data_IF_795256030568
#
_entry.id   IF_795256030568
#
_cell.length_a   1.000
_cell.length_b   1.000
_cell.length_c   1.000
_cell.angle_alpha   90.00
_cell.angle_beta   90.00
_cell.angle_gamma   90.00
#
_symmetry.space_group_name_H-M   'P 1'
#
loop_
_entity.id
_entity.type
_entity.pdbx_description
1 polymer ?
#
# COMPACT_ATOMS: atom_id res chain seq x y z
N UNK A 1 15.97 24.15 3.63
CA UNK A 1 15.45 23.80 4.51
C UNK A 1 13.64 24.07 5.13
N UNK A 2 12.44 23.94 4.89
CA UNK A 2 11.57 24.07 6.06
C UNK A 2 11.74 22.50 6.75
N UNK A 3 11.57 22.37 8.02
CA UNK A 3 11.66 21.59 9.14
C UNK A 3 10.44 22.47 9.65
N UNK A 4 9.02 21.84 9.35
CA UNK A 4 7.57 22.12 10.61
C UNK A 4 7.29 20.65 10.66
N UNK A 5 7.36 19.92 11.74
CA UNK A 5 6.66 19.25 12.32
C UNK A 5 6.24 17.92 11.57
N UNK A 6 6.85 17.10 11.13
CA UNK A 6 6.05 16.04 10.56
C UNK A 6 5.73 15.30 12.60
N UNK A 7 4.86 15.26 13.13
CA UNK A 7 4.17 14.83 14.22
C UNK A 7 4.64 13.13 14.11
N UNK A 8 5.74 12.44 14.80
CA UNK A 8 5.98 11.06 14.59
C UNK A 8 4.82 10.70 15.76
N UNK A 9 4.01 10.67 15.83
CA UNK A 9 2.93 10.13 16.86
C UNK A 9 3.17 8.54 16.98
N UNK A 10 4.42 8.64 18.11
CA UNK A 10 3.79 7.27 19.32
C UNK A 10 2.59 6.96 19.63
N UNK A 11 1.91 6.27 18.71
CA UNK A 11 0.92 5.39 19.36
C UNK A 11 0.72 4.53 20.36
N UNK A 12 0.96 4.68 21.52
CA UNK A 12 0.80 4.14 22.84
C UNK A 12 -0.33 5.11 23.84
N UNK A 13 -1.82 4.91 23.57
CA UNK A 13 -2.56 5.84 24.80
C UNK A 13 -3.78 5.13 24.62
N UNK A 14 -4.26 4.17 24.23
CA UNK A 14 -5.68 3.22 24.58
C UNK A 14 -5.72 2.19 24.40
N UNK A 15 -5.61 1.50 25.27
CA UNK A 15 -5.58 0.07 25.43
C UNK A 15 -6.79 -0.99 25.49
N UNK A 16 -7.99 0.14 25.84
CA UNK A 16 -9.04 -0.99 26.39
C UNK A 16 -9.83 -1.15 24.18
N UNK A 17 -10.33 0.50 23.76
CA UNK A 17 -10.21 0.62 22.75
C UNK A 17 -9.35 -0.67 21.51
N UNK A 18 -8.49 -0.26 21.57
CA UNK A 18 -7.56 -1.51 20.78
C UNK A 18 -7.87 -2.82 20.75
N UNK A 19 -8.08 -3.17 22.17
CA UNK A 19 -8.45 -4.46 22.28
C UNK A 19 -9.88 -5.45 21.23
N UNK A 20 -10.79 -4.50 21.69
CA UNK A 20 -11.87 -4.64 20.81
C UNK A 20 -12.09 -4.09 19.10
N UNK A 21 -11.16 -3.34 18.71
CA UNK A 21 -11.07 -3.23 17.86
C UNK A 21 -10.16 -4.13 17.23
N UNK A 22 -9.43 -5.15 17.52
CA UNK A 22 -8.15 -6.08 17.41
C UNK A 22 -9.63 -6.85 17.23
N UNK A 23 -9.95 -7.60 17.86
CA UNK A 23 -10.66 -8.61 18.03
C UNK A 23 -11.98 -8.46 16.66
N UNK A 24 -12.21 -7.57 16.27
CA UNK A 24 -13.29 -6.97 15.37
C UNK A 24 -12.60 -7.50 13.86
N UNK A 25 -11.16 -6.62 13.51
CA UNK A 25 -9.98 -6.50 12.11
C UNK A 25 -10.05 -8.77 12.38
N UNK A 26 -9.07 -9.11 13.05
CA UNK A 26 -8.98 -10.47 13.74
C UNK A 26 -10.14 -10.82 12.52
N UNK A 27 -11.24 -11.02 13.29
CA UNK A 27 -12.80 -12.03 12.62
C UNK A 27 -12.72 -11.08 10.99
N UNK A 28 -12.79 -10.11 10.40
CA UNK A 28 -12.81 -9.49 9.26
C UNK A 28 -11.73 -10.37 8.67
N UNK A 29 -10.58 -10.48 8.84
CA UNK A 29 -9.71 -11.22 8.17
C UNK A 29 -9.90 -12.70 7.99
N UNK A 30 -10.12 -12.89 9.28
CA UNK A 30 -11.05 -14.53 9.32
C UNK A 30 -11.60 -15.16 8.17
N UNK A 31 -12.82 -14.15 8.71
CA UNK A 31 -14.25 -14.36 7.51
C UNK A 31 -13.59 -14.46 6.07
N UNK A 32 -12.47 -13.52 5.41
CA UNK A 32 -12.27 -13.16 4.55
C UNK A 32 -11.27 -14.39 3.87
N UNK A 33 -10.34 -15.30 4.83
CA UNK A 33 -9.44 -16.16 4.67
C UNK A 33 -10.41 -17.23 4.15
N UNK A 34 -11.47 -17.61 4.94
CA UNK A 34 -12.22 -18.54 4.87
C UNK A 34 -13.08 -18.97 3.11
N UNK A 35 -12.87 -17.63 2.76
CA UNK A 35 -13.75 -17.34 1.37
C UNK A 35 -12.69 -17.25 0.92
N UNK A 36 -11.23 -17.31 0.45
CA UNK A 36 -10.88 -16.58 -0.24
C UNK A 36 -10.09 -17.98 -1.40
N UNK A 37 -10.07 -17.65 -2.39
CA UNK A 37 -9.77 -18.75 -3.25
C UNK A 37 -8.37 -19.78 -3.31
N UNK A 38 -7.61 -18.84 -2.79
CA UNK A 38 -6.20 -19.19 -3.38
C UNK A 38 -5.45 -19.99 -1.80
N UNK A 39 -5.65 -21.04 -1.36
CA UNK A 39 -5.03 -21.57 0.25
C UNK A 39 -3.86 -21.31 0.42
N UNK A 40 -3.37 -20.60 1.56
CA UNK A 40 -2.36 -20.04 2.09
C UNK A 40 -1.68 -18.61 1.85
N UNK A 41 -2.29 -17.93 0.64
CA UNK A 41 -1.89 -16.49 0.32
C UNK A 41 -2.63 -15.35 1.47
N UNK A 42 -3.60 -15.47 2.28
CA UNK A 42 -3.55 -14.53 3.38
C UNK A 42 -3.09 -15.01 4.83
N UNK A 43 -2.69 -16.27 4.30
CA UNK A 43 -1.74 -16.61 5.72
C UNK A 43 -0.30 -17.11 5.59
N UNK A 44 0.33 -16.69 3.94
CA UNK A 44 1.61 -16.89 3.75
C UNK A 44 2.49 -16.05 4.51
N UNK A 45 3.60 -16.34 4.58
CA UNK A 45 4.78 -15.13 5.57
C UNK A 45 5.08 -14.11 4.44
N UNK A 46 4.86 -15.00 3.09
CA UNK A 46 4.76 -13.39 1.62
C UNK A 46 3.87 -11.84 2.77
N UNK A 47 2.68 -12.92 2.51
CA UNK A 47 2.02 -11.62 2.92
C UNK A 47 0.97 -11.97 4.58
N UNK A 48 1.79 -11.56 5.58
CA UNK A 48 1.51 -11.33 6.81
C UNK A 48 0.50 -11.01 7.01
N UNK A 49 -0.45 -12.17 8.10
CA UNK A 49 -1.65 -11.09 8.80
C UNK A 49 -1.52 -9.76 9.23
N UNK A 50 0.12 -9.37 9.69
CA UNK A 50 0.12 -7.88 9.71
C UNK A 50 -0.23 -6.95 8.54
N UNK A 51 -0.23 -7.24 7.49
CA UNK A 51 -0.28 -6.17 6.50
C UNK A 51 -2.16 -5.92 6.44
N UNK A 52 -2.75 -6.65 6.45
CA UNK A 52 -4.46 -6.75 6.59
C UNK A 52 -4.22 -5.69 7.84
N UNK A 53 -4.00 -6.15 9.30
CA UNK A 53 -4.44 -5.34 10.36
C UNK A 53 -3.70 -3.87 10.16
N UNK A 54 -2.47 -3.81 9.57
CA UNK A 54 -2.02 -2.46 9.66
C UNK A 54 -3.00 -0.96 8.67
N UNK A 55 -3.54 -1.63 7.67
CA UNK A 55 -3.79 -0.91 6.65
C UNK A 55 -5.54 -0.96 7.38
N UNK A 56 -6.51 -2.16 7.76
CA UNK A 56 -7.47 -2.13 8.86
C UNK A 56 -7.71 -1.22 9.78
N UNK A 57 -6.67 -1.27 10.85
CA UNK A 57 -6.11 -0.81 11.87
C UNK A 57 -6.29 0.82 11.45
N UNK A 58 -5.53 1.12 10.27
CA UNK A 58 -5.66 2.54 10.06
C UNK A 58 -6.76 3.27 9.48
N UNK A 59 -7.60 2.07 8.60
CA UNK A 59 -8.71 2.12 8.45
C UNK A 59 -10.27 2.88 9.46
N UNK A 60 -10.08 1.49 10.01
CA UNK A 60 -10.90 2.05 11.75
C UNK A 60 -10.68 3.40 12.52
N UNK A 61 -9.31 3.78 11.90
CA UNK A 61 -8.84 4.79 13.12
C UNK A 61 -9.08 6.20 12.46
N UNK A 62 -8.74 5.97 11.29
CA UNK A 62 -8.88 7.73 10.65
C UNK A 62 -9.72 7.83 9.61
N UNK A 63 -10.21 6.65 9.22
CA UNK A 63 -11.42 6.94 7.91
C UNK A 63 -12.89 6.78 8.67
N UNK A 64 -14.01 7.46 8.01
CA UNK A 64 -14.86 7.23 8.07
C UNK A 64 -15.57 6.24 8.24
N UNK A 65 -16.86 5.45 8.86
CA UNK A 65 -17.13 4.21 8.68
C UNK A 65 -18.62 4.16 7.67
N UNK A 66 -18.39 3.19 6.72
CA UNK A 66 -19.12 3.50 5.26
C UNK A 66 -18.37 4.29 4.24
N UNK A 67 -17.45 5.09 4.52
CA UNK A 67 -16.77 5.51 3.25
C UNK A 67 -16.68 4.37 2.40
N UNK A 68 -16.64 5.06 0.96
CA UNK A 68 -16.44 4.63 -0.29
C UNK A 68 -14.56 4.83 -0.66
N UNK A 69 -14.00 3.75 -0.31
CA UNK A 69 -12.67 3.35 -0.48
C UNK A 69 -12.47 2.92 -2.11
N UNK A 70 -11.58 3.31 -2.96
CA UNK A 70 -10.65 2.54 -4.27
C UNK A 70 -9.58 2.01 -3.94
N UNK A 71 -9.59 0.67 -4.03
CA UNK A 71 -8.48 0.11 -4.23
C UNK A 71 -7.69 0.02 -5.39
N UNK A 72 -6.92 0.75 -5.74
CA UNK A 72 -6.03 1.09 -7.11
C UNK A 72 -4.78 -0.02 -6.98
N UNK A 73 -4.67 -1.25 -7.86
CA UNK A 73 -3.84 -2.39 -8.25
C UNK A 73 -4.19 -2.93 -7.20
N UNK A 74 -5.54 -3.16 -6.96
CA UNK A 74 -5.79 -4.45 -6.09
C UNK A 74 -6.03 -5.63 -6.28
N UNK A 75 -5.21 -6.39 -6.89
CA UNK A 75 -4.27 -7.76 -7.36
C UNK A 75 -5.99 -8.33 -7.14
N UNK A 76 -5.62 -9.56 -6.40
CA UNK A 76 -7.18 -10.42 -5.51
C UNK A 76 -7.92 -9.86 -5.19
N UNK A 77 -8.53 -8.30 -4.74
CA UNK A 77 -8.89 -7.62 -4.05
C UNK A 77 -9.26 -8.13 -2.25
N UNK A 78 -8.18 -8.91 -1.99
CA UNK A 78 -8.07 -9.15 -0.53
C UNK A 78 -8.23 -8.15 0.51
N UNK A 79 -7.63 -6.84 0.61
CA UNK A 79 -7.29 -5.76 1.28
C UNK A 79 -9.11 -5.62 1.33
N UNK A 80 -8.97 -5.54 0.12
CA UNK A 80 -10.57 -4.26 -0.20
C UNK A 80 -11.63 -5.12 0.40
N UNK A 81 -11.70 -6.56 0.16
CA UNK A 81 -12.69 -7.52 0.94
C UNK A 81 -12.70 -7.51 2.57
N UNK A 82 -11.42 -7.31 3.02
CA UNK A 82 -11.09 -6.74 4.55
C UNK A 82 -12.37 -5.34 4.82
N UNK A 83 -11.72 -4.61 3.98
CA UNK A 83 -12.08 -3.62 4.24
C UNK A 83 -13.82 -3.58 4.29
N UNK A 84 -14.32 -3.89 2.92
CA UNK A 84 -15.58 -4.42 2.99
C UNK A 84 -16.59 -4.92 4.07
N UNK A 85 -15.67 -6.00 4.57
CA UNK A 85 -16.13 -6.83 5.88
C UNK A 85 -16.03 -6.15 6.80
N UNK A 86 -15.52 -4.84 6.90
CA UNK A 86 -15.52 -3.81 8.36
C UNK A 86 -16.35 -3.01 8.35
N UNK A 87 -17.05 -2.84 7.18
CA UNK A 87 -18.21 -1.84 6.70
C UNK A 87 -18.05 -0.67 5.74
N UNK A 88 -16.61 -0.51 4.95
CA UNK A 88 -16.51 0.40 4.19
C UNK A 88 -17.16 -0.44 2.94
N UNK A 89 -17.38 0.13 1.86
CA UNK A 89 -17.98 -0.15 0.37
C UNK A 89 -16.96 0.21 -0.47
N UNK A 90 -15.99 -0.85 -0.83
CA UNK A 90 -14.75 -0.93 -1.31
C UNK A 90 -15.05 -1.45 -2.89
N UNK A 91 -14.43 -0.55 -3.65
CA UNK A 91 -13.81 -0.60 -4.79
C UNK A 91 -12.57 -1.36 -5.44
N UNK A 92 -12.50 -2.19 -6.50
CA UNK A 92 -11.07 -2.69 -6.69
C UNK A 92 -10.89 -2.72 -8.82
N UNK A 93 -9.77 -1.99 -8.74
CA UNK A 93 -9.52 -1.60 -10.02
C UNK A 93 -7.81 -2.19 -10.28
N UNK A 94 -7.77 -3.34 -11.32
CA UNK A 94 -6.65 -4.01 -11.42
C UNK A 94 -6.15 -4.20 -12.96
N UNK A 95 -5.16 -5.05 -13.19
CA UNK A 95 -5.36 -5.08 -14.97
C UNK A 95 -4.93 -6.75 -14.69
N UNK A 96 -5.40 -7.36 -13.78
CA UNK A 96 -4.86 -8.90 -13.51
C UNK A 96 -3.83 -9.29 -14.17
N UNK A 97 -2.65 -8.37 -14.76
CA UNK A 97 -2.24 -8.56 -15.74
C UNK A 97 -0.81 -9.87 -15.26
N UNK A 98 -0.52 -9.64 -14.18
CA UNK A 98 0.46 -10.78 -13.47
C UNK A 98 0.80 -12.30 -14.13
N UNK A 99 2.03 -13.04 -14.27
CA UNK A 99 1.54 -14.12 -14.57
C UNK A 99 1.13 -15.41 -13.87
N UNK A 100 0.91 -15.14 -12.19
CA UNK A 100 -0.19 -16.03 -11.69
C UNK A 100 -1.62 -15.58 -11.87
N UNK A 101 -2.26 -14.29 -12.36
CA UNK A 101 -3.45 -14.21 -12.34
C UNK A 101 -4.30 -14.84 -13.90
N UNK A 102 -3.11 -15.03 -14.65
CA UNK A 102 -3.53 -15.74 -16.18
C UNK A 102 -2.71 -16.96 -16.14
N UNK A 103 -2.31 -17.60 -14.88
CA UNK A 103 -2.97 -19.24 -14.12
C UNK A 103 -4.12 -19.78 -13.91
N UNK A 104 -4.76 -20.69 -14.75
CA UNK A 104 -5.53 -21.69 -14.18
C UNK A 104 -6.97 -21.35 -13.12
N UNK A 105 -7.18 -20.19 -14.65
CA UNK A 105 -8.31 -19.75 -14.42
C UNK A 105 -8.57 -18.84 -13.44
N UNK A 106 -7.55 -18.33 -12.44
CA UNK A 106 -7.40 -17.49 -11.71
C UNK A 106 -8.37 -16.25 -11.72
N UNK A 107 -8.33 -15.64 -12.89
CA UNK A 107 -8.50 -14.28 -12.75
C UNK A 107 -10.25 -14.52 -12.47
N UNK A 108 -10.47 -15.69 -13.09
CA UNK A 108 -12.27 -16.26 -12.90
C UNK A 108 -12.60 -16.78 -11.51
N UNK A 109 -11.85 -16.96 -10.55
CA UNK A 109 -11.61 -17.02 -9.55
C UNK A 109 -11.57 -15.88 -8.62
N UNK A 110 -10.99 -15.29 -8.87
CA UNK A 110 -11.15 -13.47 -8.27
C UNK A 110 -12.29 -12.66 -8.74
N UNK A 111 -12.43 -13.10 -9.76
CA UNK A 111 -13.70 -12.32 -10.31
C UNK A 111 -15.46 -12.91 -8.98
N UNK A 112 -15.13 -14.12 -9.19
CA UNK A 112 -16.15 -14.82 -8.01
C UNK A 112 -15.97 -14.54 -6.64
N UNK A 113 -14.56 -14.26 -6.33
CA UNK A 113 -14.39 -13.74 -4.72
C UNK A 113 -14.83 -12.87 -4.92
N UNK A 114 -14.45 -11.21 -5.70
CA UNK A 114 -15.04 -10.25 -5.40
C UNK A 114 -16.42 -9.87 -5.43
N UNK A 115 -17.25 -10.92 -6.47
CA UNK A 115 -18.60 -11.12 -6.33
C UNK A 115 -19.06 -11.55 -4.83
N UNK A 116 -18.81 -12.63 -4.13
CA UNK A 116 -19.08 -12.87 -3.26
C UNK A 116 -18.95 -11.76 -1.81
N UNK A 117 -17.37 -11.22 -2.22
CA UNK A 117 -17.53 -10.47 -0.83
C UNK A 117 -18.11 -9.13 -0.89
N UNK A 118 -18.81 -8.86 -2.12
CA UNK A 118 -18.97 -7.66 -2.74
C UNK A 118 -18.76 -6.68 -2.74
N UNK A 119 -17.29 -6.55 -3.66
CA UNK A 119 -16.16 -5.47 -4.03
C UNK A 119 -16.44 -5.27 -5.40
N UNK A 120 -16.89 -3.98 -5.38
CA UNK A 120 -16.98 -3.68 -7.07
C UNK A 120 -15.61 -3.63 -7.88
N UNK A 121 -15.27 -4.93 -8.19
CA UNK A 121 -14.20 -5.15 -8.98
C UNK A 121 -14.03 -4.93 -10.60
N UNK A 122 -13.08 -4.03 -10.96
CA UNK A 122 -13.34 -3.90 -12.72
C UNK A 122 -11.48 -3.75 -13.00
N UNK A 123 -11.47 -4.44 -14.14
CA UNK A 123 -10.28 -4.86 -14.24
C UNK A 123 -9.92 -4.00 -15.78
N UNK A 124 -8.82 -3.73 -15.53
CA UNK A 124 -8.25 -2.33 -16.49
C UNK A 124 -8.24 -3.26 -18.04
N UNK A 125 -8.55 -2.32 -18.83
CA UNK A 125 -8.42 -2.74 -20.42
C UNK A 125 -7.43 -1.81 -20.70
N UNK A 126 -7.00 -0.82 -20.64
CA UNK A 126 -5.89 -0.08 -21.21
C UNK A 126 -6.83 1.23 -21.48
N UNK A 127 -8.13 1.86 -21.63
CA UNK A 127 -8.89 2.51 -21.11
C UNK A 127 -8.66 3.39 -19.85
N UNK A 128 -9.70 4.60 -20.20
CA UNK A 128 -9.56 5.53 -18.44
C UNK A 128 -9.95 4.94 -17.45
N UNK A 129 -9.39 4.98 -16.20
CA UNK A 129 -10.18 4.69 -15.14
C UNK A 129 -11.97 4.68 -14.96
N UNK A 130 -12.47 3.34 -14.89
CA UNK A 130 -13.72 3.56 -15.17
C UNK A 130 -15.00 4.21 -14.15
N UNK A 131 -14.32 5.28 -12.89
CA UNK A 131 -15.10 5.68 -12.15
C UNK A 131 -15.58 7.06 -12.29
N UNK A 132 -16.33 7.79 -11.72
CA UNK A 132 -16.41 9.25 -11.67
C UNK A 132 -15.61 10.10 -11.32
N UNK A 133 -15.54 11.31 -11.24
CA UNK A 133 -14.54 12.31 -10.69
C UNK A 133 -15.45 12.04 -9.48
N UNK A 134 -14.90 12.61 -8.11
CA UNK A 134 -15.04 12.78 -6.73
C UNK A 134 -16.16 11.42 -6.02
N UNK A 135 -15.57 9.96 -6.61
CA UNK A 135 -16.73 8.86 -6.43
C UNK A 135 -16.40 8.63 -5.07
N UNK A 136 -14.68 8.28 -4.35
CA UNK A 136 -14.44 8.29 -3.30
C UNK A 136 -13.77 9.34 -2.24
N UNK A 137 -14.48 8.03 -1.04
CA UNK A 137 -13.58 8.83 -0.06
C UNK A 137 -12.19 8.82 0.11
N UNK A 138 -12.01 7.67 0.00
CA UNK A 138 -10.56 7.19 -0.21
C UNK A 138 -9.77 6.37 -1.09
N UNK A 139 -8.94 6.99 -1.28
CA UNK A 139 -8.07 6.22 -2.64
C UNK A 139 -6.99 5.71 -2.00
N UNK A 140 -6.69 4.25 -2.19
CA UNK A 140 -5.77 2.86 -1.49
C UNK A 140 -4.86 2.86 -2.51
N UNK A 141 -3.73 2.80 -2.43
CA UNK A 141 -2.53 1.75 -3.36
C UNK A 141 -1.70 1.47 -2.81
N UNK A 142 -2.37 0.40 -2.44
CA UNK A 142 -1.15 -0.98 -1.43
C UNK A 142 -0.22 -1.56 -2.30
N UNK A 143 0.84 -1.40 -2.25
CA UNK A 143 2.15 -1.60 -2.94
C UNK A 143 1.96 -2.00 -4.26
N UNK A 144 1.89 -0.57 -5.29
CA UNK A 144 1.76 -0.67 -6.44
C UNK A 144 2.54 0.11 -6.95
N UNK A 145 3.04 1.35 -6.01
CA UNK A 145 4.09 2.45 -6.43
C UNK A 145 5.46 1.95 -6.99
N UNK A 146 5.48 1.05 -6.19
CA UNK A 146 7.24 0.16 -7.00
C UNK A 146 7.19 -0.73 -8.03
N UNK A 147 6.03 -0.76 -8.85
CA UNK A 147 5.94 -1.58 -9.82
C UNK A 147 5.42 -0.14 -10.78
N UNK A 148 5.53 1.16 -10.59
CA UNK A 148 5.44 1.54 -11.74
C UNK A 148 6.58 1.69 -12.79
N UNK A 149 6.46 1.76 -14.23
CA UNK A 149 8.06 2.03 -14.55
C UNK A 149 8.08 3.56 -14.89
N UNK A 150 6.90 4.47 -15.00
CA UNK A 150 7.13 5.51 -15.53
C UNK A 150 6.98 6.57 -13.61
N UNK A 151 6.72 8.05 -13.93
CA UNK A 151 6.92 8.30 -13.08
C UNK A 151 5.17 8.33 -12.78
N UNK A 152 4.78 8.08 -11.29
CA UNK A 152 3.67 7.94 -10.70
C UNK A 152 3.13 9.13 -10.85
N UNK A 153 3.50 10.26 -11.25
CA UNK A 153 2.37 11.65 -11.41
C UNK A 153 0.95 11.95 -11.98
N UNK A 154 1.14 11.15 -13.02
CA UNK A 154 -0.07 11.38 -14.08
C UNK A 154 -0.87 10.65 -13.38
N UNK A 155 -0.64 9.15 -13.07
CA UNK A 155 -1.75 8.33 -12.36
C UNK A 155 -2.06 8.50 -11.06
N UNK A 156 -0.95 9.58 -10.07
CA UNK A 156 -1.82 10.05 -8.87
C UNK A 156 -2.45 11.55 -9.03
N UNK A 157 -2.43 12.04 -10.23
CA UNK A 157 -3.41 13.25 -10.28
C UNK A 157 -4.61 12.72 -11.31
N UNK A 158 -4.53 11.60 -11.23
CA UNK A 158 -5.68 11.25 -12.22
C UNK A 158 -6.59 10.24 -11.01
N UNK A 159 -6.08 9.37 -10.55
CA UNK A 159 -6.76 9.11 -9.04
C UNK A 159 -7.46 10.21 -8.08
N UNK A 160 -6.42 10.87 -7.55
CA UNK A 160 -6.65 12.07 -6.86
C UNK A 160 -8.00 13.25 -7.37
N UNK A 161 -8.32 13.10 -8.80
CA UNK A 161 -9.75 13.47 -9.15
C UNK A 161 -10.82 12.50 -8.62
N UNK A 162 -11.00 11.47 -8.75
CA UNK A 162 -11.94 10.09 -8.19
C UNK A 162 -12.02 10.53 -6.87
N UNK A 163 -11.07 11.14 -5.70
CA UNK A 163 -11.10 11.51 -4.47
C UNK A 163 -12.27 12.93 -4.42
N UNK A 164 -13.15 12.86 -3.47
CA UNK A 164 -13.85 13.70 -3.06
C UNK A 164 -12.90 14.93 -2.38
N UNK A 165 -13.66 16.07 -2.73
CA UNK A 165 -12.48 17.34 -1.45
C UNK A 165 -12.15 17.19 -0.19
N UNK A 166 -11.00 17.26 0.27
CA UNK A 166 -11.12 16.64 2.02
C UNK A 166 -10.95 15.46 1.51
N UNK A 167 -10.89 14.30 0.56
CA UNK A 167 -11.00 12.55 0.77
C UNK A 167 -9.25 12.55 0.92
N UNK A 168 -9.43 11.40 1.53
CA UNK A 168 -8.09 10.28 1.85
C UNK A 168 -7.09 9.87 0.61
N UNK A 169 -5.97 9.87 0.92
CA UNK A 169 -4.53 9.05 0.16
C UNK A 169 -4.03 8.17 1.07
N UNK A 170 -3.82 7.26 1.28
CA UNK A 170 -3.54 6.23 1.94
C UNK A 170 -2.90 5.18 0.52
N UNK A 171 -1.26 5.18 1.12
CA UNK A 171 -0.21 4.20 0.30
C UNK A 171 0.44 3.75 1.47
N UNK A 172 0.82 2.19 0.60
CA UNK A 172 1.88 1.36 1.07
C UNK A 172 3.01 1.20 0.23
N UNK A 173 3.74 0.85 0.38
CA UNK A 173 5.42 0.38 -0.58
C UNK A 173 6.34 -0.18 0.64
N UNK A 174 7.23 -0.81 -0.17
CA UNK A 174 8.44 -1.25 0.60
C UNK A 174 9.07 -0.43 1.01
N UNK A 175 9.81 -0.52 2.03
CA UNK A 175 10.77 0.13 2.16
C UNK A 175 12.46 -0.34 1.71
N UNK A 176 13.12 0.31 0.74
CA UNK A 176 14.12 0.33 0.36
C UNK A 176 15.30 0.11 0.99
N UNK A 177 15.43 0.79 2.04
CA UNK A 177 16.42 0.35 3.15
C UNK A 177 15.81 0.31 4.54
N UNK A 178 15.01 -0.71 4.21
CA UNK A 178 15.10 -1.72 5.73
C UNK A 178 16.11 -2.27 6.17
N UNK A 179 16.19 -2.59 7.77
CA UNK A 179 17.55 -3.29 8.20
C UNK A 179 18.34 -4.20 7.73
N UNK A 180 17.00 -5.73 6.88
CA UNK A 180 17.86 -6.49 5.87
C UNK A 180 18.34 -5.81 4.83
N UNK A 181 17.73 -5.30 4.31
CA UNK A 181 18.02 -4.66 2.70
C UNK A 181 19.87 -3.78 3.36
N UNK A 182 19.81 -3.04 4.71
CA UNK A 182 21.13 -2.39 4.74
C UNK A 182 21.94 -3.24 5.14
N UNK A 183 21.80 -4.42 5.75
CA UNK A 183 22.64 -5.41 5.97
C UNK A 183 23.02 -6.47 4.56
N UNK A 184 22.04 -6.37 3.89
CA UNK A 184 22.39 -7.10 2.79
C UNK A 184 23.88 -6.10 1.93
N UNK A 185 23.20 -5.43 1.76
CA UNK A 185 24.20 -3.91 1.00
C UNK A 185 25.83 -3.97 1.63
N UNK A 186 25.86 -3.62 2.72
CA UNK A 186 26.98 -3.88 3.58
C UNK A 186 27.54 -5.40 3.59
N UNK A 187 26.97 -6.23 3.29
CA UNK A 187 27.78 -7.29 2.33
C UNK A 187 27.44 -7.45 1.47
N UNK A 188 27.85 -6.41 0.61
CA UNK A 188 28.13 -6.71 -0.84
C UNK A 188 26.84 -7.41 -1.66
N UNK A 189 25.48 -7.34 -1.31
CA UNK A 189 24.01 -7.55 -1.81
C UNK A 189 23.24 -6.98 -2.12
N UNK A 190 22.63 -7.21 -3.40
CA UNK A 190 21.78 -6.02 -3.69
C UNK A 190 20.49 -5.99 -2.93
N UNK A 191 19.99 -4.25 -2.38
CA UNK A 191 19.14 -4.04 -2.40
C UNK A 191 17.68 -3.77 -3.54
N UNK A 192 17.79 -4.28 -4.52
CA UNK A 192 16.94 -4.12 -5.62
C UNK A 192 16.45 -5.67 -5.11
N UNK A 193 15.33 -6.65 -6.27
CA UNK A 193 14.70 -7.65 -6.44
C UNK A 193 15.90 -8.62 -6.47
N UNK A 194 15.95 -9.80 -6.56
CA UNK A 194 17.18 -10.95 -7.11
C UNK A 194 17.43 -10.52 -8.41
N UNK A 195 18.56 -11.01 -8.97
CA UNK A 195 18.48 -10.25 -10.32
C UNK A 195 18.27 -11.28 -11.00
N UNK A 196 18.56 -12.84 -10.28
CA UNK A 196 17.79 -13.84 -11.34
C UNK A 196 16.30 -13.57 -11.89
N UNK A 197 15.72 -13.24 -11.01
CA UNK A 197 14.36 -13.05 -10.93
C UNK A 197 13.78 -12.34 -12.14
N UNK A 198 14.46 -10.54 -12.06
CA UNK A 198 14.75 -9.96 -13.09
C UNK A 198 15.27 -10.18 -14.71
N UNK A 199 16.61 -11.07 -14.45
CA UNK A 199 16.70 -11.22 -15.49
C UNK A 199 16.33 -12.62 -16.27
N UNK A 200 15.47 -13.25 -15.55
CA UNK A 200 14.53 -14.54 -16.17
C UNK A 200 13.21 -14.19 -16.61
N UNK A 201 13.00 -12.97 -16.16
CA UNK A 201 11.25 -12.43 -16.32
C UNK A 201 11.49 -12.10 -18.18
N UNK A 202 10.12 -13.10 -18.79
CA UNK A 202 10.11 -12.83 -20.04
C UNK A 202 9.34 -11.48 -20.07
N UNK A 203 9.41 -11.22 -21.09
CA UNK A 203 8.43 -9.82 -21.45
C UNK A 203 8.70 -8.30 -20.19
N UNK A 204 7.47 -7.47 -19.89
CA UNK A 204 7.78 -6.54 -19.43
C UNK A 204 7.67 -7.15 -17.87
N UNK A 205 9.04 -6.31 -17.54
CA UNK A 205 9.28 -6.78 -15.95
C UNK A 205 8.26 -6.12 -15.21
N UNK A 206 7.94 -7.14 -14.52
CA UNK A 206 6.50 -6.53 -13.13
C UNK A 206 7.18 -6.66 -11.88
N UNK A 207 7.97 -7.39 -11.32
CA UNK A 207 8.86 -6.91 -10.04
C UNK A 207 8.65 -5.23 -9.74
N UNK A 208 9.47 -5.48 -8.47
CA UNK A 208 9.48 -3.65 -8.18
C UNK A 208 10.36 -3.18 -9.39
N UNK A 209 10.28 -2.04 -9.89
CA UNK A 209 11.28 -1.24 -10.62
C UNK A 209 11.76 -0.11 -9.93
N UNK A 210 10.88 0.73 -8.45
CA UNK A 210 11.28 1.62 -7.61
C UNK A 210 10.98 1.22 -6.55
N UNK A 211 11.82 0.74 -5.41
CA UNK A 211 10.99 0.95 -4.20
C UNK A 211 11.51 2.83 -3.25
N UNK A 212 10.83 2.80 -2.10
CA UNK A 212 10.55 3.89 -1.96
C UNK A 212 11.12 4.27 -0.20
N UNK A 213 11.40 5.46 -0.12
CA UNK A 213 12.24 5.67 1.16
C UNK A 213 10.86 7.06 1.90
N UNK A 214 11.16 7.06 3.60
CA UNK A 214 9.86 7.84 3.83
C UNK A 214 10.06 9.24 3.31
N UNK A 215 11.40 9.47 2.88
CA UNK A 215 11.55 10.95 2.05
C UNK A 215 10.74 10.92 0.97
N UNK A 216 11.16 9.83 0.06
CA UNK A 216 10.40 9.97 -0.54
C UNK A 216 8.63 10.27 -0.46
N UNK A 217 8.20 9.60 0.19
CA UNK A 217 7.01 9.68 0.35
C UNK A 217 6.42 11.05 1.26
N UNK A 218 7.22 11.21 1.18
CA UNK A 218 6.78 13.34 2.23
C UNK A 218 7.14 14.01 1.05
N UNK A 219 8.37 13.76 -0.27
CA UNK A 219 7.87 14.41 -1.09
C UNK A 219 6.74 14.48 -2.08
N UNK A 220 6.35 13.20 -2.18
CA UNK A 220 4.95 12.81 -2.83
C UNK A 220 4.22 13.56 -2.47
N UNK A 221 3.73 13.50 -1.42
CA UNK A 221 2.37 14.13 -0.42
C UNK A 221 2.49 15.62 -0.90
N UNK A 222 3.65 16.42 -0.75
CA UNK A 222 4.53 17.49 -1.08
C UNK A 222 3.34 17.92 -2.42
N UNK A 223 4.66 16.88 -3.52
CA UNK A 223 3.92 17.58 -4.43
C UNK A 223 2.82 17.39 -5.23
N UNK A 224 1.87 16.25 -4.32
CA UNK A 224 0.44 16.24 -4.52
C UNK A 224 -0.51 17.17 -3.79
N UNK A 225 0.07 17.81 -3.51
CA UNK A 225 -0.51 18.86 -2.47
C UNK A 225 -1.46 18.14 -1.31
N UNK A 226 -1.26 17.11 -1.01
CA UNK A 226 -1.24 16.08 -0.39
C UNK A 226 -0.86 16.23 1.77
N UNK A 227 -1.97 16.72 2.54
CA UNK A 227 -1.38 16.96 3.57
C UNK A 227 -1.20 16.18 4.51
N UNK A 228 -0.26 15.29 5.09
CA UNK A 228 0.25 14.52 6.11
C UNK A 228 -0.38 14.06 7.04
N UNK A 229 -1.65 13.12 7.19
CA UNK A 229 -1.94 12.85 8.55
C UNK A 229 -1.11 11.81 9.12
N UNK A 230 -0.22 10.82 8.80
CA UNK A 230 0.58 9.74 9.03
C UNK A 230 1.31 9.78 7.89
N UNK A 231 2.90 9.61 8.59
CA UNK A 231 3.99 8.50 7.58
C UNK A 231 4.80 8.03 8.36
N UNK A 232 4.55 6.91 8.39
CA UNK A 232 5.55 5.56 9.14
C UNK A 232 6.13 4.57 8.78
N UNK A 233 7.00 3.76 9.66
CA UNK A 233 7.26 2.72 9.28
C UNK A 233 6.30 1.46 9.24
N UNK A 234 6.19 0.19 9.16
CA UNK A 234 5.27 -0.64 9.23
C UNK A 234 5.64 -1.76 9.09
N UNK A 235 5.07 -3.01 10.21
CA UNK A 235 5.84 -4.24 9.70
C UNK A 235 4.92 -5.81 9.12
N UNK A 236 4.59 -5.23 7.43
CA UNK A 236 4.15 -5.95 6.95
C UNK A 236 4.32 -7.32 6.64
N UNK A 237 5.88 -7.23 6.62
CA UNK A 237 6.63 -8.81 6.07
C UNK A 237 6.98 -9.21 7.07
N UNK A 238 6.34 -8.50 8.76
CA UNK A 238 7.21 -9.68 9.89
C UNK A 238 7.21 -11.05 9.82
N UNK A 239 6.46 -11.73 8.90
CA UNK A 239 5.85 -13.36 9.44
C UNK A 239 7.63 -13.90 8.45
N UNK A 240 8.12 -12.69 7.67
CA UNK A 240 9.82 -13.44 6.89
C UNK A 240 10.42 -13.19 8.30
N UNK A 241 10.55 -12.43 9.12
CA UNK A 241 11.42 -12.49 10.01
C UNK A 241 11.26 -14.18 10.67
N UNK A 242 12.32 -14.97 10.78
CA UNK A 242 12.82 -15.76 11.72
C UNK A 242 12.61 -15.75 13.46
N UNK A 243 11.27 -16.31 14.10
CA UNK A 243 10.56 -15.94 15.28
C UNK A 243 11.65 -16.11 16.17
N UNK A 244 13.08 -16.83 16.36
CA UNK A 244 14.16 -16.33 17.25
C UNK A 244 14.66 -14.99 17.55
N UNK A 245 14.66 -14.44 15.56
CA UNK A 245 14.79 -13.06 15.72
C UNK A 245 13.81 -11.82 16.02
N UNK A 246 12.40 -12.26 16.00
CA UNK A 246 12.08 -11.36 15.84
C UNK A 246 11.70 -10.13 17.16
N UNK A 247 11.68 -10.74 18.38
CA UNK A 247 11.95 -10.15 19.24
C UNK A 247 13.02 -8.64 18.70
N UNK A 248 14.11 -9.50 19.11
CA UNK A 248 15.48 -8.20 18.79
C UNK A 248 14.91 -7.01 17.17
N UNK A 249 14.19 -7.70 16.16
CA UNK A 249 14.02 -7.05 15.35
C UNK A 249 12.86 -5.90 15.77
N UNK A 250 11.71 -6.00 16.53
CA UNK A 250 10.61 -5.37 16.93
C UNK A 250 11.48 -4.25 17.44
N UNK A 251 12.73 -4.70 18.45
CA UNK A 251 13.07 -3.34 19.52
C UNK A 251 14.08 -2.90 18.51
N UNK A 252 14.59 -3.11 18.03
CA UNK A 252 15.75 -2.22 17.22
C UNK A 252 14.56 -1.44 15.88
N UNK A 253 13.95 -1.95 15.59
CA UNK A 253 13.23 -1.45 14.39
C UNK A 253 11.72 -0.23 15.03
N UNK A 254 11.96 -0.22 16.63
CA UNK A 254 10.88 0.56 17.41
C UNK A 254 12.08 2.38 17.44
N UNK A 255 13.63 1.83 17.57
CA UNK A 255 14.14 2.86 17.81
C UNK A 255 14.47 3.76 16.67
N UNK A 256 14.59 2.74 15.52
CA UNK A 256 14.48 3.20 14.15
C UNK A 256 13.32 3.18 13.41
N UNK A 257 12.24 3.96 13.23
CA UNK A 257 10.99 3.38 13.04
C UNK A 257 11.15 3.08 10.95
N UNK A 258 11.97 4.52 10.69
CA UNK A 258 12.63 4.11 9.07
C UNK A 258 13.48 2.82 8.52
N UNK A 259 13.56 1.65 9.83
CA UNK A 259 14.42 0.63 9.38
C UNK A 259 13.66 -0.85 9.16
N UNK A 260 11.85 -0.52 9.36
CA UNK A 260 10.95 -1.15 9.10
C UNK A 260 10.50 -1.10 7.64
N UNK A 261 9.96 -3.23 7.38
CA UNK A 261 9.79 -3.26 5.91
C UNK A 261 9.41 -2.77 5.09
N UNK A 262 8.20 -1.86 5.52
CA UNK A 262 6.95 -1.08 4.79
C UNK A 262 6.62 0.18 5.27
N UNK A 263 6.39 1.38 4.30
CA UNK A 263 6.01 2.79 4.84
C UNK A 263 4.49 2.29 4.33
N UNK A 264 3.95 3.39 5.14
CA UNK A 264 2.65 3.30 5.30
C UNK A 264 3.10 5.37 4.71
N UNK A 265 1.66 5.90 4.61
CA UNK A 265 1.83 7.03 3.97
C UNK A 265 -0.08 7.44 4.42
N UNK A 266 -0.65 7.82 5.08
CA UNK A 266 -1.96 8.28 4.88
C UNK A 266 -1.99 10.20 4.68
N UNK A 267 -2.69 10.35 3.91
CA UNK A 267 -3.20 11.97 3.51
C UNK A 267 -4.09 12.60 3.07
N UNK A 268 -4.62 13.75 3.87
CA UNK A 268 -5.57 14.31 3.17
C UNK A 268 -5.52 15.36 2.02
N UNK A 269 -6.38 15.03 0.84
CA UNK A 269 -6.23 15.84 -0.56
C UNK A 269 -6.60 17.41 0.42
N UNK A 270 -5.62 18.80 -0.42
CA UNK A 270 -6.44 20.32 0.20
C UNK A 270 -7.72 20.43 -0.57
N UNK A 271 -8.25 21.68 -0.02
CA UNK A 271 -9.57 22.12 -0.50
C UNK A 271 -9.38 22.45 -2.06
N UNK A 272 -8.10 23.26 -1.87
CA UNK A 272 -7.74 24.10 -3.14
C UNK A 272 -6.72 23.54 -4.46
N UNK A 273 -6.52 21.88 -4.14
CA UNK A 273 -6.09 21.05 -5.19
C UNK A 273 -6.35 21.00 -6.44
N UNK A 274 -5.37 20.52 -7.05
CA UNK A 274 -5.21 20.66 -8.40
C UNK A 274 -4.19 20.32 -8.97
N UNK A 275 -4.09 19.46 -10.43
CA UNK A 275 -3.19 18.56 -10.60
C UNK A 275 -2.37 19.19 -11.29
N UNK A 276 -1.24 18.53 -10.16
CA UNK A 276 0.27 19.64 -10.68
C UNK A 276 1.03 18.69 -11.64
N UNK A 277 0.38 18.96 -13.56
CA UNK A 277 1.15 18.65 -14.34
C UNK A 277 2.56 19.05 -15.32
N UNK A 278 2.71 20.27 -14.14
CA UNK A 278 3.99 20.99 -14.61
C UNK A 278 5.50 20.37 -13.97
N UNK A 279 6.23 19.98 -15.00
CA UNK A 279 7.48 19.53 -14.33
C UNK A 279 8.13 20.62 -14.08
N UNK A 280 8.41 20.60 -12.45
CA UNK A 280 9.51 21.69 -12.46
C UNK A 280 10.47 20.96 -13.15
N UNK A 281 11.67 21.65 -14.01
CA UNK A 281 12.70 21.14 -15.10
C UNK A 281 14.03 21.10 -13.49
N UNK A 282 14.10 19.51 -13.74
CA UNK A 282 15.11 18.94 -12.84
C UNK A 282 16.32 19.63 -13.86
N UNK A 283 16.84 20.98 -13.32
CA UNK A 283 18.09 21.25 -13.44
C UNK A 283 19.12 19.70 -13.57
N UNK A 284 19.34 18.75 -14.54
CA UNK A 284 20.39 17.97 -14.41
C UNK A 284 21.79 18.62 -13.69
N UNK A 285 21.85 18.10 -12.35
CA UNK A 285 22.93 18.55 -11.41
C UNK A 285 24.11 18.36 -11.99
N UNK A 286 24.74 19.83 -12.50
CA UNK A 286 26.77 18.86 -13.04
C UNK A 286 27.02 18.71 -11.77
N UNK A 287 27.44 16.98 -11.55
CA UNK A 287 28.25 16.84 -10.65
C UNK A 287 29.60 17.01 -10.97
N UNK A 288 30.33 17.96 -10.66
CA UNK A 288 31.86 18.22 -10.72
C UNK A 288 32.35 17.24 -9.45
#
# INVERSE_FOLDING_TARGET
MPSRFVRWLSMLDDRRSLGTMGSKIDRAIEDVAAMFPFPGYMDSQARGKMAYRSIAGVAEQFITPGSRILDFGCGPCDHAAVLQRLGFSCAGYDDLGDGWHLRDGNRERIMKFAAATGVDLRVADGGPIPFPEQSFDVIMLNDVLEHLHDSPRELLCDLLRLAVPSGLLLITVPNAVNIRKRLAVLCGRTNLPPFEDYYWQEGRWRGHVREYVLGDLAHLAQYLQVEIILLRGCDHMLGRVPDWARAAYLAVTRLFPGWKDSLMLLGQKKDNWHPQRQGRVVRAGSSD
#
